data_IF_883355748646
#
_entry.id   IF_883355748646
#
_cell.length_a   1.000
_cell.length_b   1.000
_cell.length_c   1.000
_cell.angle_alpha   90.00
_cell.angle_beta   90.00
_cell.angle_gamma   90.00
#
_symmetry.space_group_name_H-M   'P 1'
#
loop_
_entity.id
_entity.type
_entity.pdbx_description
1 polymer ?
#
# COMPACT_ATOMS: atom_id res chain seq x y z
N UNK A 1 -14.85 -60.50 -52.07
CA UNK A 1 -15.08 -58.97 -52.65
C UNK A 1 -14.64 -57.63 -51.34
N UNK A 2 -13.48 -57.37 -50.90
CA UNK A 2 -13.21 -55.65 -50.60
C UNK A 2 -13.94 -55.19 -49.60
N UNK A 3 -13.30 -55.64 -48.16
CA UNK A 3 -12.69 -55.00 -47.86
C UNK A 3 -13.10 -53.29 -47.24
N UNK A 4 -13.11 -52.23 -45.85
CA UNK A 4 -12.09 -52.27 -45.53
C UNK A 4 -12.16 -51.63 -44.27
N UNK A 5 -11.54 -52.56 -43.20
CA UNK A 5 -10.92 -51.54 -42.10
C UNK A 5 -11.82 -50.52 -40.98
N UNK A 6 -11.34 -50.53 -39.80
CA UNK A 6 -10.77 -51.31 -38.79
C UNK A 6 -11.11 -50.67 -37.31
N UNK A 7 -11.15 -51.05 -35.89
CA UNK A 7 -10.29 -51.24 -34.64
C UNK A 7 -9.72 -49.57 -33.60
N UNK A 8 -10.63 -49.77 -32.86
CA UNK A 8 -9.85 -49.67 -31.37
C UNK A 8 -8.50 -49.12 -30.94
N UNK A 9 -8.29 -47.77 -30.47
CA UNK A 9 -7.43 -48.53 -29.52
C UNK A 9 -6.05 -47.02 -29.43
N UNK A 10 -6.13 -45.80 -27.83
CA UNK A 10 -4.57 -45.58 -27.36
C UNK A 10 -3.72 -45.58 -27.89
N UNK A 11 -3.48 -43.98 -28.13
CA UNK A 11 -1.78 -43.39 -27.67
C UNK A 11 -1.72 -42.73 -27.60
N UNK A 12 -1.07 -42.22 -26.12
CA UNK A 12 -0.05 -40.86 -25.41
C UNK A 12 0.60 -40.62 -26.17
N UNK A 13 0.55 -39.16 -26.58
CA UNK A 13 1.91 -38.56 -27.05
C UNK A 13 1.73 -36.71 -26.67
N UNK A 14 2.29 -36.50 -26.00
CA UNK A 14 3.15 -35.30 -25.32
C UNK A 14 2.55 -34.08 -26.16
N UNK A 15 1.95 -33.55 -25.42
CA UNK A 15 1.46 -31.88 -25.51
C UNK A 15 3.07 -31.31 -24.37
N UNK A 16 3.62 -30.87 -25.09
CA UNK A 16 5.07 -30.26 -23.94
C UNK A 16 3.74 -29.12 -23.10
N UNK A 17 4.22 -28.61 -21.83
CA UNK A 17 3.35 -27.74 -21.75
C UNK A 17 4.41 -26.60 -21.59
N UNK A 18 4.06 -25.70 -22.57
CA UNK A 18 4.18 -24.31 -22.80
C UNK A 18 4.41 -23.45 -21.56
N UNK A 19 5.44 -23.45 -20.98
CA UNK A 19 5.92 -22.80 -19.60
C UNK A 19 6.16 -21.38 -20.24
N UNK A 20 4.57 -20.44 -20.44
CA UNK A 20 4.37 -18.95 -20.78
C UNK A 20 5.25 -18.48 -19.41
N UNK A 21 6.79 -18.25 -19.08
CA UNK A 21 7.22 -17.39 -17.91
C UNK A 21 6.11 -16.20 -18.01
N UNK A 22 5.05 -16.00 -17.57
CA UNK A 22 4.14 -14.71 -17.50
C UNK A 22 4.71 -14.03 -16.33
N UNK A 23 5.37 -13.48 -15.99
CA UNK A 23 6.10 -12.43 -15.02
C UNK A 23 4.62 -11.77 -14.17
N UNK A 24 3.87 -13.34 -13.23
CA UNK A 24 2.85 -12.25 -12.11
C UNK A 24 3.64 -11.17 -11.79
N UNK A 25 3.16 -9.94 -12.02
CA UNK A 25 3.03 -9.10 -11.57
C UNK A 25 2.00 -8.95 -10.31
N UNK A 26 2.28 -9.17 -9.19
CA UNK A 26 0.82 -9.37 -8.35
C UNK A 26 0.14 -8.68 -8.45
N UNK A 27 -0.63 -8.70 -8.88
CA UNK A 27 -1.92 -7.71 -8.92
C UNK A 27 -2.74 -7.79 -8.24
N UNK A 28 -2.55 -6.75 -7.26
CA UNK A 28 -2.85 -6.18 -5.97
C UNK A 28 -4.08 -6.79 -5.50
N UNK A 29 -5.27 -7.40 -5.18
CA UNK A 29 -6.19 -7.82 -4.81
C UNK A 29 -7.40 -6.62 -4.30
N UNK A 30 -8.70 -6.73 -4.89
CA UNK A 30 -9.84 -5.61 -4.38
C UNK A 30 -10.02 -5.06 -3.06
N UNK A 31 -9.35 -6.36 -2.22
CA UNK A 31 -9.21 -6.09 -0.66
C UNK A 31 -8.08 -5.33 -0.11
N UNK A 32 -6.82 -5.44 -1.13
CA UNK A 32 -5.72 -4.34 -0.69
C UNK A 32 -6.21 -3.13 -1.24
N UNK A 33 -6.63 -2.62 -1.99
CA UNK A 33 -7.03 -1.67 -2.17
C UNK A 33 -7.41 -0.89 -1.67
N UNK A 34 -8.77 -1.61 -1.22
CA UNK A 34 -9.64 -0.90 -0.54
C UNK A 34 -8.77 -0.39 0.92
N UNK A 35 -8.19 -1.32 1.25
CA UNK A 35 -7.12 -1.07 3.02
C UNK A 35 -6.15 0.05 2.33
N UNK A 36 -5.93 0.23 1.32
CA UNK A 36 -4.94 1.08 0.69
C UNK A 36 -5.48 2.82 1.12
N UNK A 37 -6.61 2.59 0.49
CA UNK A 37 -7.79 3.47 0.05
C UNK A 37 -7.83 4.48 1.84
N UNK A 38 -8.11 3.20 2.44
CA UNK A 38 -8.76 3.79 3.64
C UNK A 38 -7.54 4.16 4.90
N UNK A 39 -6.44 3.58 4.49
CA UNK A 39 -4.79 4.43 4.79
C UNK A 39 -4.83 6.04 4.59
N UNK A 40 -4.97 5.92 2.84
CA UNK A 40 -5.06 7.27 2.54
C UNK A 40 -5.93 8.59 3.15
N UNK A 41 -7.02 8.02 3.25
CA UNK A 41 -8.31 9.01 3.71
C UNK A 41 -7.67 9.19 5.46
N UNK A 42 -7.03 8.60 5.79
CA UNK A 42 -6.83 8.84 7.25
C UNK A 42 -5.43 9.95 7.54
N UNK A 43 -4.40 9.38 6.29
CA UNK A 43 -3.29 10.54 6.12
C UNK A 43 -3.52 11.72 5.75
N UNK A 44 -4.96 11.64 5.05
CA UNK A 44 -5.44 12.63 4.38
C UNK A 44 -5.94 13.65 5.62
N UNK A 45 -6.90 12.80 6.46
CA UNK A 45 -7.39 13.87 7.73
C UNK A 45 -6.47 14.52 8.53
N UNK A 46 -5.69 13.59 8.62
CA UNK A 46 -4.30 13.91 9.25
C UNK A 46 -3.55 15.23 9.14
N UNK A 47 -3.00 15.37 7.54
CA UNK A 47 -2.19 16.10 7.25
C UNK A 47 -3.29 17.44 7.14
N UNK A 48 -4.20 17.22 6.85
CA UNK A 48 -5.33 18.21 6.88
C UNK A 48 -5.53 18.98 7.90
N UNK A 49 -5.16 18.24 9.44
CA UNK A 49 -5.10 18.75 10.61
C UNK A 49 -3.87 19.67 11.13
N UNK A 50 -2.98 19.07 10.77
CA UNK A 50 -1.64 19.48 10.51
C UNK A 50 -1.77 21.22 10.01
N UNK A 51 -1.94 21.07 8.81
CA UNK A 51 -2.24 22.25 7.88
C UNK A 51 -2.96 22.60 8.34
N UNK A 52 -4.23 23.06 9.06
CA UNK A 52 -5.30 24.04 9.90
C UNK A 52 -4.44 24.55 11.03
N UNK A 53 -3.16 23.51 12.23
CA UNK A 53 -2.66 24.20 13.06
C UNK A 53 -1.57 25.12 12.19
N UNK A 54 -1.29 24.32 11.45
CA UNK A 54 0.26 25.88 10.94
C UNK A 54 -0.43 27.30 10.31
N UNK A 55 -1.24 26.58 9.58
CA UNK A 55 -2.14 28.01 8.59
C UNK A 55 -2.78 29.28 10.08
N UNK A 56 -3.09 28.89 10.78
CA UNK A 56 -3.12 29.23 11.76
C UNK A 56 -2.37 30.66 12.25
N UNK A 57 -1.07 30.70 12.39
CA UNK A 57 0.26 31.43 12.57
C UNK A 57 0.87 31.81 11.44
N UNK A 58 0.89 31.37 10.41
CA UNK A 58 1.20 31.91 9.15
C UNK A 58 1.24 31.28 7.90
N UNK A 59 0.28 32.00 7.25
CA UNK A 59 -0.29 31.39 5.70
C UNK A 59 0.92 31.23 4.80
N UNK A 60 1.93 31.32 5.34
CA UNK A 60 2.85 31.05 4.22
C UNK A 60 4.58 30.90 5.05
N UNK A 61 4.33 29.71 4.90
CA UNK A 61 4.94 29.15 5.96
C UNK A 61 6.12 27.75 5.18
N UNK A 62 7.60 26.96 5.50
CA UNK A 62 7.83 25.92 4.82
C UNK A 62 7.09 24.76 5.40
N UNK A 63 6.65 24.68 6.67
CA UNK A 63 5.59 23.70 7.12
C UNK A 63 4.62 23.79 6.41
N UNK A 64 3.63 24.93 6.01
CA UNK A 64 2.04 24.76 5.27
C UNK A 64 2.35 23.69 4.01
N UNK A 65 3.64 24.58 3.56
CA UNK A 65 4.02 23.71 2.04
C UNK A 65 4.36 22.19 1.83
N UNK A 66 4.74 21.82 2.88
CA UNK A 66 5.22 20.77 3.44
C UNK A 66 4.09 20.36 2.98
N UNK A 67 3.02 20.24 4.53
CA UNK A 67 1.59 20.04 4.72
C UNK A 67 1.14 19.77 3.21
N UNK A 68 1.18 20.97 2.65
CA UNK A 68 -0.13 20.68 1.08
C UNK A 68 0.89 19.72 0.27
N UNK A 69 2.58 19.62 -0.07
CA UNK A 69 3.46 18.42 -1.39
C UNK A 69 2.50 17.09 -0.41
N UNK A 70 2.78 16.85 1.25
CA UNK A 70 1.98 15.45 1.61
C UNK A 70 0.38 15.14 1.01
N UNK A 71 -0.63 16.46 1.49
CA UNK A 71 -2.00 15.92 0.70
C UNK A 71 -1.86 15.80 -0.81
N UNK A 72 -0.87 16.14 -1.20
CA UNK A 72 -0.57 16.00 -3.31
C UNK A 72 -0.46 14.35 -3.06
N UNK A 73 0.76 14.35 -2.60
CA UNK A 73 1.26 13.21 -2.41
C UNK A 73 0.39 11.94 -2.54
N UNK A 74 -0.43 12.24 -0.73
CA UNK A 74 -1.45 10.85 -0.88
C UNK A 74 -2.82 11.23 -1.73
N UNK A 75 -3.09 12.18 -2.33
CA UNK A 75 -4.15 12.17 -2.86
C UNK A 75 -3.71 11.87 -4.40
N UNK A 76 -2.44 11.79 -5.13
CA UNK A 76 -1.98 11.15 -6.11
C UNK A 76 -1.96 9.50 -5.86
N UNK A 77 -1.76 8.87 -4.57
CA UNK A 77 -2.11 7.45 -4.26
C UNK A 77 -3.37 7.20 -4.22
N UNK A 78 -4.47 7.76 -3.58
CA UNK A 78 -5.64 7.89 -3.70
C UNK A 78 -6.29 7.46 -5.57
N UNK A 79 -6.12 8.77 -6.17
CA UNK A 79 -6.67 9.03 -7.67
C UNK A 79 -5.53 7.28 -8.13
N UNK A 80 -4.76 7.15 -7.78
CA UNK A 80 -3.87 5.82 -8.60
C UNK A 80 -4.70 4.83 -8.12
N UNK A 81 -5.12 4.04 -6.97
CA UNK A 81 -5.70 2.83 -6.25
C UNK A 81 -7.22 2.92 -6.98
N UNK A 82 -7.56 4.40 -7.09
CA UNK A 82 -9.15 4.19 -7.85
C UNK A 82 -9.11 4.03 -9.17
N UNK A 83 -7.87 4.29 -10.06
CA UNK A 83 -7.55 3.68 -11.13
C UNK A 83 -6.90 2.32 -11.86
N UNK A 84 -6.99 1.78 -10.47
CA UNK A 84 -6.34 0.16 -10.42
C UNK A 84 -7.69 -0.10 -10.38
N UNK A 85 -8.83 0.18 -9.60
CA UNK A 85 -10.28 -0.44 -9.31
C UNK A 85 -10.77 -0.32 -10.31
N UNK A 86 -10.54 0.52 -11.33
CA UNK A 86 -11.67 0.68 -12.33
C UNK A 86 -11.44 -0.16 -13.82
N UNK A 87 -9.32 -0.49 -13.66
CA UNK A 87 -8.97 -1.51 -14.45
C UNK A 87 -9.47 -2.68 -13.81
N UNK A 88 -8.89 -3.06 -12.77
CA UNK A 88 -9.99 -4.42 -12.53
C UNK A 88 -11.62 -4.88 -12.95
N UNK A 89 -12.44 -3.85 -12.60
CA UNK A 89 -13.62 -3.36 -12.78
C UNK A 89 -13.79 -3.88 -14.59
N UNK A 90 -12.96 -3.47 -15.25
CA UNK A 90 -12.90 -3.56 -16.50
C UNK A 90 -12.61 -4.59 -17.56
N UNK A 91 -11.66 -5.88 -16.54
CA UNK A 91 -11.15 -6.92 -16.62
C UNK A 91 -12.43 -8.02 -16.09
N UNK A 92 -13.11 -7.49 -15.03
CA UNK A 92 -14.30 -8.74 -15.00
C UNK A 92 -15.42 -8.26 -15.95
N UNK A 93 -15.89 -6.91 -16.46
CA UNK A 93 -16.85 -6.47 -17.33
C UNK A 93 -16.15 -7.65 -18.84
N UNK A 94 -15.02 -7.47 -18.76
CA UNK A 94 -14.91 -7.97 -20.24
C UNK A 94 -15.31 -9.19 -19.99
N UNK A 95 -14.82 -9.86 -19.42
CA UNK A 95 -14.85 -11.55 -18.85
C UNK A 95 -16.44 -11.92 -19.05
N UNK A 96 -17.45 -11.43 -17.96
CA UNK A 96 -18.57 -11.46 -17.99
C UNK A 96 -19.30 -11.14 -19.44
N UNK A 97 -18.81 -9.99 -20.57
CA UNK A 97 -19.41 -10.22 -21.76
C UNK A 97 -19.39 -11.45 -22.37
N UNK A 98 -18.20 -11.62 -22.13
CA UNK A 98 -17.35 -13.11 -23.19
C UNK A 98 -18.07 -14.49 -22.64
N UNK A 99 -19.01 -14.48 -21.27
CA UNK A 99 -19.76 -15.42 -20.59
C UNK A 99 -21.04 -14.83 -21.06
N UNK A 100 -21.85 -14.13 -21.30
CA UNK A 100 -23.02 -13.34 -21.88
C UNK A 100 -23.31 -13.83 -23.68
N UNK A 101 -22.06 -13.68 -24.12
CA UNK A 101 -21.95 -14.21 -25.83
C UNK A 101 -22.21 -15.37 -26.02
N UNK A 102 -21.18 -16.39 -24.68
CA UNK A 102 -21.72 -17.82 -25.02
C UNK A 102 -22.70 -18.33 -24.63
N UNK A 103 -23.64 -17.57 -23.69
CA UNK A 103 -24.78 -18.22 -22.77
C UNK A 103 -25.41 -17.63 -24.09
N UNK A 104 -25.66 -16.78 -24.85
CA UNK A 104 -26.44 -16.24 -25.90
C UNK A 104 -26.19 -17.27 -27.11
N UNK A 105 -25.45 -17.66 -27.74
CA UNK A 105 -24.95 -18.60 -28.70
C UNK A 105 -25.28 -20.00 -28.27
N UNK A 106 -25.17 -20.40 -27.08
CA UNK A 106 -25.84 -21.63 -26.37
C UNK A 106 -27.13 -22.01 -26.57
N UNK A 107 -28.07 -20.48 -26.23
CA UNK A 107 -29.06 -20.73 -26.31
C UNK A 107 -29.45 -20.51 -27.70
N UNK A 108 -28.95 -19.75 -28.74
CA UNK A 108 -29.62 -19.54 -29.95
C UNK A 108 -29.58 -21.36 -30.95
N UNK A 109 -28.61 -22.33 -30.48
CA UNK A 109 -28.08 -23.32 -31.07
C UNK A 109 -29.26 -24.27 -30.19
N UNK A 110 -29.25 -24.44 -28.83
CA UNK A 110 -30.34 -25.08 -27.81
C UNK A 110 -31.86 -25.06 -28.64
N UNK A 111 -32.49 -23.41 -28.95
CA UNK A 111 -33.52 -23.23 -29.43
C UNK A 111 -33.63 -23.91 -31.19
N UNK A 112 -32.46 -23.88 -31.79
CA UNK A 112 -32.95 -24.02 -33.09
C UNK A 112 -32.97 -25.80 -32.84
N UNK A 113 -32.55 -26.19 -32.14
CA UNK A 113 -32.07 -28.30 -32.08
C UNK A 113 -33.75 -28.08 -31.66
N UNK A 114 -34.44 -27.68 -30.38
CA UNK A 114 -35.62 -27.76 -29.98
C UNK A 114 -36.55 -27.24 -30.70
N UNK A 115 -36.24 -26.37 -31.74
CA UNK A 115 -37.07 -25.98 -32.78
C UNK A 115 -37.53 -27.93 -33.91
N UNK A 116 -36.26 -27.66 -34.63
CA UNK A 116 -36.34 -28.62 -35.08
C UNK A 116 -36.66 -30.15 -34.57
N UNK A 117 -36.66 -30.39 -33.07
CA UNK A 117 -37.35 -31.30 -32.42
C UNK A 117 -39.15 -30.92 -32.29
N UNK A 118 -39.50 -30.07 -32.18
CA UNK A 118 -40.56 -29.81 -32.06
C UNK A 118 -41.39 -29.73 -33.45
N UNK A 119 -40.94 -29.29 -34.80
CA UNK A 119 -41.26 -29.41 -35.79
C UNK A 119 -41.27 -30.63 -36.40
N UNK A 120 -40.84 -31.57 -35.97
CA UNK A 120 -40.70 -33.19 -36.48
C UNK A 120 -41.72 -33.65 -35.53
N UNK A 121 -41.87 -33.52 -34.35
CA UNK A 121 -43.33 -34.19 -33.80
C UNK A 121 -44.62 -33.82 -34.01
N UNK A 122 -44.80 -32.12 -34.56
CA UNK A 122 -45.97 -31.41 -35.36
C UNK A 122 -46.51 -32.66 -36.64
N UNK A 123 -45.45 -33.22 -36.84
CA UNK A 123 -46.12 -34.13 -38.29
C UNK A 123 -46.57 -35.26 -37.80
N UNK A 124 -46.42 -35.55 -35.99
CA UNK A 124 -47.07 -36.90 -35.89
C UNK A 124 -47.91 -36.80 -34.69
N UNK A 125 -48.00 -35.14 -34.48
CA UNK A 125 -48.70 -34.73 -33.49
C UNK A 125 -50.30 -35.04 -33.46
N UNK A 126 -50.71 -36.33 -34.28
CA UNK A 126 -52.33 -36.08 -34.44
C UNK A 126 -52.38 -37.52 -33.64
N UNK A 127 -52.84 -37.90 -32.20
CA UNK A 127 -53.21 -39.10 -31.60
C UNK A 127 -53.39 -40.42 -32.65
N UNK A 128 -54.07 -40.14 -34.18
CA UNK A 128 -54.27 -41.24 -34.71
C UNK A 128 -53.12 -41.59 -35.70
N UNK A 129 -52.29 -40.51 -35.94
CA UNK A 129 -51.12 -40.80 -37.04
C UNK A 129 -50.17 -41.23 -35.72
N UNK A 130 -49.89 -41.02 -34.30
CA UNK A 130 -49.10 -42.12 -33.51
C UNK A 130 -49.33 -43.33 -33.41
N UNK A 131 -50.49 -43.50 -33.25
CA UNK A 131 -51.19 -44.81 -33.24
C UNK A 131 -50.91 -45.23 -34.76
N UNK A 132 -50.71 -44.98 -35.60
CA UNK A 132 -51.31 -45.62 -37.14
C UNK A 132 -49.90 -45.96 -37.47
N UNK A 133 -48.61 -44.79 -36.65
CA UNK A 133 -47.17 -45.14 -36.62
C UNK A 133 -46.74 -46.29 -35.97
N UNK A 134 -47.74 -46.38 -34.63
CA UNK A 134 -47.09 -47.85 -33.65
C UNK A 134 -47.43 -49.31 -34.39
N UNK A 135 -48.91 -49.03 -34.67
CA UNK A 135 -49.43 -50.25 -35.44
C UNK A 135 -48.96 -50.68 -36.63
N UNK A 136 -48.59 -49.65 -37.54
CA UNK A 136 -47.69 -50.24 -38.72
C UNK A 136 -46.71 -50.92 -39.11
N UNK A 137 -46.07 -51.64 -37.43
CA UNK A 137 -45.33 -52.03 -36.98
C UNK A 137 -45.54 -53.94 -37.33
N UNK A 138 -44.42 -54.56 -38.29
CA UNK A 138 -44.30 -55.57 -39.20
C UNK A 138 -44.04 -56.87 -37.82
N UNK A 139 -43.93 -56.49 -36.39
CA UNK A 139 -43.70 -57.00 -35.31
C UNK A 139 -44.14 -56.01 -34.44
N UNK A 140 -43.78 -57.49 -33.25
CA UNK A 140 -44.37 -57.15 -31.55
C UNK A 140 -42.78 -56.27 -31.26
N UNK A 141 -41.65 -56.89 -31.67
CA UNK A 141 -40.31 -56.27 -31.43
C UNK A 141 -40.46 -54.38 -32.26
N UNK A 142 -40.62 -54.44 -33.42
CA UNK A 142 -40.43 -53.04 -34.08
C UNK A 142 -41.71 -52.67 -33.12
N UNK A 143 -42.83 -52.69 -33.13
CA UNK A 143 -43.72 -51.94 -31.73
C UNK A 143 -43.67 -51.36 -31.07
N UNK A 144 -42.79 -52.68 -30.27
CA UNK A 144 -41.94 -52.00 -28.74
C UNK A 144 -40.99 -51.33 -28.88
N UNK A 145 -39.75 -51.12 -30.09
CA UNK A 145 -38.74 -50.30 -29.98
C UNK A 145 -39.16 -48.96 -30.68
N UNK A 146 -40.38 -48.82 -31.58
CA UNK A 146 -41.15 -47.47 -32.24
C UNK A 146 -41.37 -46.71 -30.30
N UNK A 147 -42.43 -47.17 -30.14
CA UNK A 147 -42.82 -46.75 -28.12
C UNK A 147 -41.93 -46.49 -27.47
N UNK A 148 -40.59 -47.44 -27.23
CA UNK A 148 -39.32 -46.63 -26.66
C UNK A 148 -38.96 -45.12 -27.22
N UNK A 149 -38.55 -45.41 -28.68
CA UNK A 149 -38.50 -44.03 -29.57
C UNK A 149 -39.29 -42.93 -29.33
N UNK A 150 -40.61 -43.36 -29.01
CA UNK A 150 -41.04 -42.17 -29.04
C UNK A 150 -41.37 -41.33 -27.44
N UNK A 151 -40.91 -42.54 -26.33
CA UNK A 151 -40.91 -42.00 -25.36
C UNK A 151 -39.40 -41.36 -24.70
N UNK A 152 -38.47 -41.85 -25.42
CA UNK A 152 -36.84 -41.25 -25.49
C UNK A 152 -36.64 -39.79 -25.82
N UNK A 153 -37.70 -39.43 -27.06
CA UNK A 153 -37.73 -38.63 -27.67
C UNK A 153 -38.55 -37.42 -27.19
N UNK A 154 -39.62 -37.96 -26.30
CA UNK A 154 -40.44 -36.69 -25.79
C UNK A 154 -39.80 -36.41 -24.21
N UNK A 155 -39.01 -37.44 -23.67
CA UNK A 155 -38.04 -36.65 -22.62
C UNK A 155 -36.67 -36.02 -23.19
N UNK A 156 -35.76 -36.29 -24.25
CA UNK A 156 -35.25 -35.49 -24.91
C UNK A 156 -36.02 -33.64 -25.09
N UNK A 157 -36.67 -33.65 -25.72
CA UNK A 157 -37.54 -32.74 -25.84
C UNK A 157 -37.28 -31.92 -24.46
N UNK A 158 -38.37 -32.71 -23.49
CA UNK A 158 -38.97 -32.01 -22.07
C UNK A 158 -37.38 -31.91 -21.75
N UNK A 159 -36.00 -32.07 -21.55
CA UNK A 159 -35.11 -32.14 -20.91
C UNK A 159 -34.17 -30.69 -21.54
N UNK A 160 -34.10 -30.62 -22.72
CA UNK A 160 -33.94 -29.46 -23.46
C UNK A 160 -34.26 -28.23 -23.52
N UNK A 161 -36.04 -28.65 -23.39
CA UNK A 161 -37.31 -27.39 -22.41
C UNK A 161 -35.72 -26.73 -21.17
N UNK A 162 -35.90 -27.81 -20.42
CA UNK A 162 -35.52 -27.42 -19.14
C UNK A 162 -34.04 -27.09 -19.20
N UNK A 163 -33.02 -27.28 -20.28
CA UNK A 163 -32.16 -26.83 -20.55
C UNK A 163 -31.75 -25.53 -20.87
N UNK A 164 -32.93 -24.87 -21.72
CA UNK A 164 -33.00 -23.48 -22.05
C UNK A 164 -33.35 -22.64 -21.12
N UNK A 165 -34.77 -23.12 -20.10
CA UNK A 165 -34.63 -22.63 -18.87
C UNK A 165 -33.65 -21.97 -18.18
N UNK A 166 -32.85 -23.17 -17.72
CA UNK A 166 -31.40 -23.50 -17.00
C UNK A 166 -30.50 -21.84 -17.71
N UNK A 167 -29.97 -22.06 -18.58
CA UNK A 167 -29.24 -21.16 -19.51
C UNK A 167 -29.82 -19.93 -19.48
N UNK A 168 -30.81 -19.87 -19.61
CA UNK A 168 -32.07 -18.36 -19.93
C UNK A 168 -31.86 -17.49 -18.30
N UNK A 169 -31.80 -18.58 -17.46
CA UNK A 169 -31.86 -17.94 -15.85
C UNK A 169 -30.46 -17.39 -15.58
N UNK A 170 -29.03 -18.28 -15.94
CA UNK A 170 -27.73 -18.13 -15.84
C UNK A 170 -27.40 -16.49 -16.91
N UNK A 171 -28.08 -16.44 -17.83
CA UNK A 171 -27.56 -15.81 -19.10
C UNK A 171 -28.68 -13.99 -17.82
N UNK A 172 -29.86 -14.25 -17.63
CA UNK A 172 -30.29 -12.93 -17.01
C UNK A 172 -29.49 -12.45 -15.50
N UNK A 173 -29.09 -13.87 -14.82
CA UNK A 173 -28.34 -13.30 -13.54
C UNK A 173 -26.89 -12.61 -13.85
N UNK A 174 -26.43 -13.17 -15.52
CA UNK A 174 -24.78 -12.61 -15.85
C UNK A 174 -24.90 -10.97 -16.12
N UNK A 175 -26.27 -10.74 -16.91
CA UNK A 175 -26.80 -9.46 -17.19
C UNK A 175 -26.87 -8.48 -16.14
N UNK A 176 -27.51 -8.77 -15.42
CA UNK A 176 -27.71 -8.18 -13.44
C UNK A 176 -26.45 -7.81 -13.76
N UNK A 177 -25.83 -9.03 -13.30
CA UNK A 177 -24.13 -9.21 -12.36
C UNK A 177 -23.46 -7.44 -13.48
N UNK A 178 -23.15 -7.37 -14.67
CA UNK A 178 -22.63 -6.94 -15.67
C UNK A 178 -23.01 -5.51 -15.42
N UNK A 179 -24.92 -5.34 -15.25
CA UNK A 179 -25.21 -3.96 -15.47
C UNK A 179 -25.24 -3.00 -13.55
N UNK A 180 -24.86 -4.07 -13.23
CA UNK A 180 -24.16 -3.81 -11.32
C UNK A 180 -22.61 -3.35 -11.41
N UNK A 181 -21.51 -4.27 -12.24
CA UNK A 181 -20.06 -3.95 -12.80
C UNK A 181 -19.75 -2.60 -13.59
N UNK A 182 -21.08 -2.52 -13.86
CA UNK A 182 -20.88 -0.75 -15.13
C UNK A 182 -21.32 0.00 -14.41
N UNK A 183 -22.55 -0.02 -13.59
CA UNK A 183 -23.03 1.06 -12.49
C UNK A 183 -21.83 1.43 -11.70
N UNK A 184 -20.76 0.37 -10.95
CA UNK A 184 -19.92 0.58 -9.63
C UNK A 184 -18.94 1.71 -10.62
N UNK A 185 -18.27 0.98 -12.15
CA UNK A 185 -17.67 1.34 -12.82
C UNK A 185 -17.84 3.57 -12.64
N UNK A 186 -18.99 3.64 -13.74
CA UNK A 186 -19.44 5.07 -13.34
C UNK A 186 -19.44 6.03 -12.25
N UNK A 187 -20.08 5.29 -11.06
CA UNK A 187 -19.54 5.80 -9.29
C UNK A 187 -17.85 5.77 -9.23
N UNK A 188 -16.67 5.17 -9.80
CA UNK A 188 -15.70 5.31 -9.51
C UNK A 188 -14.93 6.64 -10.21
N UNK A 189 -15.82 6.22 -11.76
CA UNK A 189 -15.59 7.55 -12.60
C UNK A 189 -15.16 8.84 -12.31
N UNK A 190 -16.54 9.11 -11.70
CA UNK A 190 -17.21 10.40 -11.08
C UNK A 190 -16.30 10.49 -9.69
N UNK A 191 -16.06 9.69 -8.85
CA UNK A 191 -15.41 9.15 -7.61
C UNK A 191 -13.33 10.44 -8.08
N UNK A 192 -12.98 9.76 -9.14
CA UNK A 192 -11.80 10.28 -9.85
C UNK A 192 -11.92 11.32 -10.19
N UNK A 193 -12.72 11.54 -11.24
CA UNK A 193 -12.97 13.40 -11.12
C UNK A 193 -12.78 14.12 -10.25
N UNK A 194 -13.92 14.16 -9.36
CA UNK A 194 -13.70 14.80 -8.22
C UNK A 194 -12.45 14.76 -7.39
N UNK A 195 -11.55 14.24 -7.17
CA UNK A 195 -10.52 13.85 -6.49
C UNK A 195 -9.38 14.46 -7.60
N UNK A 196 -9.58 14.22 -8.78
CA UNK A 196 -8.70 15.07 -9.72
C UNK A 196 -8.56 16.74 -9.37
N UNK A 197 -9.97 17.06 -9.53
CA UNK A 197 -10.34 18.59 -9.32
C UNK A 197 -10.10 18.98 -7.60
N UNK A 198 -9.74 18.15 -6.75
CA UNK A 198 -9.22 18.53 -5.66
C UNK A 198 -7.90 18.29 -6.16
N UNK A 199 -6.92 17.60 -6.49
CA UNK A 199 -5.76 17.92 -6.71
C UNK A 199 -5.25 18.99 -7.51
N UNK A 200 -6.01 19.58 -8.29
CA UNK A 200 -5.12 20.74 -8.96
C UNK A 200 -5.49 21.99 -8.04
N UNK A 201 -6.69 21.92 -6.79
CA UNK A 201 -6.80 22.96 -6.23
C UNK A 201 -5.65 23.04 -5.27
N UNK A 202 -5.10 21.62 -4.69
CA UNK A 202 -3.99 21.55 -3.78
C UNK A 202 -2.48 22.37 -4.72
N UNK A 203 -2.56 21.90 -5.73
CA UNK A 203 -1.62 22.44 -6.83
C UNK A 203 -1.58 23.80 -6.55
N UNK A 204 -2.93 24.92 -7.00
CA UNK A 204 -2.87 25.94 -7.04
C UNK A 204 -2.53 26.68 -6.00
N UNK A 205 -2.77 25.36 -4.71
CA UNK A 205 -2.64 26.20 -3.80
C UNK A 205 -0.91 26.32 -2.98
N UNK A 206 -0.12 25.38 -3.64
CA UNK A 206 1.15 25.04 -3.54
C UNK A 206 2.22 26.11 -4.32
N UNK A 207 1.14 26.44 -5.45
CA UNK A 207 2.07 27.53 -6.52
C UNK A 207 1.81 28.97 -5.87
N UNK A 208 0.64 29.02 -5.08
CA UNK A 208 0.59 30.51 -4.21
C UNK A 208 1.30 30.73 -3.35
N UNK A 209 1.52 29.55 -2.60
CA UNK A 209 2.41 29.81 -1.33
C UNK A 209 4.00 29.54 -1.48
N UNK A 210 4.15 29.03 -2.50
CA UNK A 210 5.80 29.29 -3.18
C UNK A 210 6.15 30.47 -3.72
N UNK A 211 5.01 31.07 -4.71
CA UNK A 211 4.82 32.83 -4.96
C UNK A 211 4.89 33.25 -3.55
N UNK A 212 4.26 33.09 -2.53
CA UNK A 212 4.35 34.12 -1.39
C UNK A 212 5.83 33.98 -0.73
N UNK A 213 6.68 32.77 -0.68
CA UNK A 213 7.74 32.46 0.00
C UNK A 213 8.78 32.78 -0.56
N UNK A 214 8.33 33.22 -2.33
CA UNK A 214 9.93 33.40 -3.42
C UNK A 214 9.84 34.76 -3.52
N UNK A 215 9.07 35.54 -2.48
CA UNK A 215 9.38 36.54 -1.97
C UNK A 215 9.61 37.43 -0.80
N UNK A 216 9.29 36.52 -0.25
CA UNK A 216 10.52 36.38 1.09
C UNK A 216 12.38 35.61 1.16
N UNK A 217 12.41 35.71 0.16
CA UNK A 217 14.16 35.40 -0.32
C UNK A 217 14.59 35.44 0.41
N UNK A 218 15.34 36.67 0.92
CA UNK A 218 16.32 37.01 1.90
C UNK A 218 15.98 36.34 2.91
N UNK A 219 15.05 36.83 3.39
CA UNK A 219 14.31 36.50 5.15
C UNK A 219 15.21 34.67 5.06
N UNK A 220 14.06 34.22 4.02
CA UNK A 220 14.17 32.50 4.16
C UNK A 220 15.91 32.04 3.85
N UNK A 221 16.67 32.75 3.35
CA UNK A 221 18.19 32.08 2.93
C UNK A 221 18.55 32.76 4.30
N UNK A 222 18.33 33.42 4.99
CA UNK A 222 18.75 34.16 6.64
C UNK A 222 18.68 32.59 7.34
N UNK A 223 17.02 32.22 7.58
CA UNK A 223 16.75 31.53 8.28
C UNK A 223 17.43 29.78 8.16
N UNK A 224 17.66 29.37 6.62
CA UNK A 224 18.67 28.32 6.30
C UNK A 224 19.61 28.08 7.05
N UNK A 225 20.52 29.49 6.91
CA UNK A 225 22.15 29.30 7.36
C UNK A 225 21.65 28.94 8.94
N UNK A 226 21.07 29.82 9.16
CA UNK A 226 20.85 29.68 10.85
C UNK A 226 20.14 27.77 11.08
N UNK A 227 19.57 27.51 10.99
CA UNK A 227 19.27 26.10 10.84
C UNK A 227 20.38 25.25 10.17
N UNK A 228 20.81 25.34 9.17
CA UNK A 228 21.89 24.67 8.94
C UNK A 228 23.57 24.33 9.81
N UNK A 229 23.64 26.01 10.42
CA UNK A 229 24.52 25.86 11.27
C UNK A 229 24.08 25.20 12.85
N UNK A 230 22.60 25.49 12.92
CA UNK A 230 22.24 24.45 13.82
C UNK A 230 22.11 23.04 13.90
N UNK A 231 22.16 22.59 13.02
CA UNK A 231 22.20 21.26 12.82
C UNK A 231 23.39 20.90 13.14
N UNK A 232 24.59 21.56 12.30
CA UNK A 232 26.46 21.31 12.33
C UNK A 232 26.74 21.19 13.84
N UNK A 233 26.05 22.37 14.46
CA UNK A 233 26.15 21.76 15.99
C UNK A 233 25.73 20.76 16.83
N UNK A 234 24.52 20.84 16.45
CA UNK A 234 23.95 19.34 16.53
C UNK A 234 24.75 17.87 16.49
N UNK A 235 25.24 17.56 15.14
CA UNK A 235 25.99 16.92 14.44
C UNK A 235 26.90 16.62 15.63
N UNK A 236 27.33 18.07 15.39
CA UNK A 236 28.97 17.84 16.24
C UNK A 236 28.60 17.42 17.95
N UNK A 237 27.60 17.66 18.78
CA UNK A 237 27.81 17.42 19.61
C UNK A 237 27.39 15.86 19.93
N UNK A 238 26.40 14.97 19.22
CA UNK A 238 25.92 14.08 18.65
C UNK A 238 28.27 13.04 18.51
N UNK A 239 28.83 13.27 17.60
CA UNK A 239 29.94 12.98 16.99
C UNK A 239 30.76 13.17 18.78
N UNK A 240 31.06 14.33 19.49
CA UNK A 240 31.59 13.86 20.63
C UNK A 240 30.96 12.85 21.76
N UNK A 241 29.79 12.73 22.00
CA UNK A 241 28.90 12.16 22.75
C UNK A 241 29.16 10.37 22.20
N UNK A 242 29.35 10.47 21.05
CA UNK A 242 29.33 8.87 20.56
C UNK A 242 30.85 8.62 21.04
N UNK A 243 31.77 9.40 20.56
CA UNK A 243 33.04 9.13 20.81
C UNK A 243 33.53 9.00 21.94
N UNK A 244 33.14 9.75 22.91
CA UNK A 244 33.33 9.33 24.21
C UNK A 244 32.44 8.10 24.86
N UNK A 245 31.59 7.66 24.63
CA UNK A 245 30.82 6.74 24.69
C UNK A 245 31.89 4.92 24.34
N UNK A 246 32.65 5.56 23.00
CA UNK A 246 33.13 4.33 22.58
C UNK A 246 34.42 4.12 23.55
N UNK A 247 34.94 5.37 23.81
CA UNK A 247 36.27 5.15 24.44
C UNK A 247 35.96 4.72 26.05
N UNK A 248 35.00 5.58 26.77
CA UNK A 248 34.18 4.51 27.78
C UNK A 248 34.22 3.25 28.04
N UNK A 249 33.23 2.64 26.92
CA UNK A 249 33.33 0.99 26.71
C UNK A 249 34.78 0.47 26.20
N UNK A 250 35.80 0.89 25.99
CA UNK A 250 37.00 0.38 25.59
C UNK A 250 37.58 0.41 26.92
N UNK A 251 37.17 1.63 27.46
CA UNK A 251 38.52 1.63 28.59
C UNK A 251 38.08 0.56 29.54
N UNK A 252 36.47 0.10 30.13
CA UNK A 252 35.72 -0.89 30.81
C UNK A 252 36.17 -2.42 30.05
N UNK A 253 36.12 -2.25 29.17
CA UNK A 253 36.42 -3.65 28.85
C UNK A 253 38.27 -4.32 28.92
N UNK A 254 38.69 -3.22 28.95
CA UNK A 254 40.31 -3.63 28.81
C UNK A 254 40.47 -4.18 30.30
N UNK A 255 39.95 -2.85 31.58
CA UNK A 255 40.31 -3.18 32.89
C UNK A 255 39.63 -4.54 33.38
N UNK A 256 38.54 -4.74 32.42
CA UNK A 256 37.91 -6.60 32.70
C UNK A 256 38.42 -7.49 32.20
N UNK A 257 39.55 -7.03 31.53
CA UNK A 257 40.68 -8.34 30.76
C UNK A 257 40.02 -8.96 29.30
N UNK A 258 39.01 -8.45 29.06
CA UNK A 258 38.50 -9.10 27.61
C UNK A 258 39.16 -8.43 26.30
N UNK A 259 39.40 -9.20 25.80
CA UNK A 259 39.94 -9.17 24.56
C UNK A 259 39.56 -8.05 23.33
N UNK A 260 39.88 -6.97 23.46
CA UNK A 260 39.41 -6.35 22.23
C UNK A 260 39.68 -6.65 20.94
N UNK A 261 38.43 -6.57 20.12
CA UNK A 261 38.50 -7.42 18.66
C UNK A 261 38.92 -6.19 17.76
N UNK A 262 40.37 -5.65 17.60
CA UNK A 262 41.06 -5.13 16.46
C UNK A 262 40.32 -3.72 16.31
N UNK A 263 39.04 -3.13 16.37
CA UNK A 263 38.32 -2.38 15.66
C UNK A 263 38.40 -1.23 16.71
N UNK A 264 39.38 0.39 16.34
CA UNK A 264 38.86 1.27 17.06
C UNK A 264 37.38 2.59 17.03
N UNK A 265 36.88 1.38 16.32
CA UNK A 265 35.64 2.44 15.78
C UNK A 265 33.96 1.97 16.34
N UNK A 266 34.20 0.51 17.14
CA UNK A 266 32.90 0.34 17.72
C UNK A 266 32.99 0.16 19.29
N UNK A 267 31.76 0.50 19.74
CA UNK A 267 31.65 0.18 20.97
C UNK A 267 31.72 -1.91 21.24
N UNK A 268 32.57 -1.48 22.21
CA UNK A 268 32.62 -2.41 23.07
C UNK A 268 31.62 -3.07 23.84
N UNK A 269 30.79 -4.02 23.33
CA UNK A 269 29.03 -4.23 24.07
C UNK A 269 29.79 -5.02 25.15
N UNK A 270 28.86 -4.70 26.23
CA UNK A 270 28.71 -6.02 26.98
C UNK A 270 27.96 -7.05 26.35
N UNK A 271 27.61 -8.31 27.38
CA UNK A 271 26.97 -9.67 26.96
C UNK A 271 25.14 -8.49 26.38
N UNK A 272 24.90 -8.14 27.47
CA UNK A 272 23.29 -7.45 27.55
C UNK A 272 23.67 -6.26 26.46
N UNK A 273 24.40 -5.31 26.12
CA UNK A 273 24.51 -4.58 24.90
C UNK A 273 24.31 -5.09 23.98
N UNK A 274 25.12 -6.24 23.84
CA UNK A 274 24.86 -7.14 22.86
C UNK A 274 23.81 -7.67 22.34
N UNK A 275 22.63 -8.04 23.07
CA UNK A 275 21.59 -8.38 22.93
C UNK A 275 20.63 -7.27 22.37
N UNK A 276 20.72 -6.16 23.41
CA UNK A 276 19.99 -4.93 22.97
C UNK A 276 20.29 -4.53 21.24
N UNK A 277 21.60 -4.53 20.81
CA UNK A 277 22.08 -4.45 19.80
C UNK A 277 21.58 -5.28 18.61
N UNK A 278 21.53 -6.74 19.08
CA UNK A 278 20.69 -7.49 17.88
C UNK A 278 19.20 -7.21 17.86
N UNK A 279 18.90 -7.40 18.88
CA UNK A 279 17.42 -6.50 18.75
C UNK A 279 16.79 -5.64 17.83
N UNK A 280 17.79 -4.90 18.34
CA UNK A 280 17.50 -3.63 17.46
C UNK A 280 17.46 -3.87 15.92
N UNK A 281 19.16 -4.54 15.68
CA UNK A 281 19.18 -4.23 14.03
C UNK A 281 17.77 -5.74 14.10
N UNK A 282 17.82 -6.51 14.42
CA UNK A 282 16.36 -7.62 13.91
C UNK A 282 15.14 -6.73 13.97
N UNK A 283 14.63 -5.76 14.62
CA UNK A 283 13.13 -5.00 14.15
C UNK A 283 13.69 -3.45 13.39
N UNK A 284 14.43 -3.74 12.22
CA UNK A 284 15.12 -3.01 11.08
C UNK A 284 13.74 -2.62 10.38
N UNK A 285 13.10 -1.74 9.97
CA UNK A 285 11.99 -1.20 9.22
C UNK A 285 10.26 -1.94 9.67
N UNK A 286 10.61 -1.98 10.96
CA UNK A 286 9.76 -2.69 12.29
C UNK A 286 9.34 -2.00 12.99
N UNK A 287 10.41 -0.90 13.50
CA UNK A 287 9.75 0.12 14.61
C UNK A 287 8.48 0.96 13.97
N UNK A 288 7.73 1.59 15.33
CA UNK A 288 7.19 2.41 15.17
C UNK A 288 7.57 3.87 15.40
N UNK A 289 6.58 4.76 14.73
CA UNK A 289 7.42 6.13 14.49
C UNK A 289 7.58 6.58 15.84
N UNK A 290 8.39 7.56 16.04
CA UNK A 290 8.62 8.17 17.24
C UNK A 290 7.58 9.23 18.11
N UNK A 291 6.81 9.47 17.00
CA UNK A 291 5.45 10.33 17.58
C UNK A 291 4.18 9.43 17.35
N UNK A 292 3.00 9.72 17.41
CA UNK A 292 1.83 9.09 17.06
C UNK A 292 1.57 9.09 15.66
N UNK A 293 1.67 10.36 15.37
CA UNK A 293 1.17 11.20 14.03
C UNK A 293 1.73 12.25 13.32
N UNK A 294 2.03 12.20 12.29
CA UNK A 294 2.61 13.04 11.08
C UNK A 294 3.23 12.30 10.22
N UNK A 295 4.05 13.37 9.53
CA UNK A 295 4.27 13.09 8.26
C UNK A 295 5.67 13.78 8.26
N UNK A 296 6.36 12.62 7.19
CA UNK A 296 8.35 13.02 6.93
C UNK A 296 8.05 14.48 6.09
N UNK A 297 8.26 15.71 6.19
CA UNK A 297 8.36 16.68 6.01
C UNK A 297 9.86 17.26 5.28
N UNK A 298 10.93 16.43 6.02
CA UNK A 298 12.20 16.29 4.87
C UNK A 298 12.92 14.86 5.66
N UNK A 299 13.49 14.82 4.39
CA UNK A 299 13.54 13.03 4.19
C UNK A 299 15.47 13.27 4.74
N UNK A 300 15.97 11.97 4.58
CA UNK A 300 17.43 11.72 4.90
C UNK A 300 18.53 12.00 4.09
N UNK A 301 19.18 12.63 3.96
CA UNK A 301 20.44 12.86 2.88
C UNK A 301 20.47 14.67 2.54
N UNK A 302 20.70 14.42 1.00
CA UNK A 302 20.75 15.91 0.55
C UNK A 302 19.69 15.92 -0.91
N UNK A 303 18.72 17.26 -0.64
CA UNK A 303 18.28 17.86 -1.52
C UNK A 303 17.81 19.31 -1.21
N UNK A 304 17.39 19.93 -2.84
CA UNK A 304 17.69 21.35 -2.51
C UNK A 304 15.81 21.58 -2.18
N UNK A 305 16.35 22.54 -1.35
CA UNK A 305 15.19 23.57 -1.40
C UNK A 305 14.26 23.85 -1.45
N UNK A 306 12.85 23.42 -1.26
CA UNK A 306 11.82 23.79 -2.21
C UNK A 306 11.38 25.12 -2.51
N UNK A 307 11.97 25.97 -2.23
CA UNK A 307 11.76 27.29 -2.63
C UNK A 307 12.92 28.11 -3.21
N UNK A 308 14.27 27.91 -2.73
CA UNK A 308 15.11 28.59 -2.93
C UNK A 308 16.40 27.35 -4.14
N UNK A 309 16.28 28.35 -4.79
CA UNK A 309 17.19 27.77 -5.92
C UNK A 309 19.06 27.91 -5.39
N UNK A 310 19.71 26.77 -6.20
CA UNK A 310 20.82 26.23 -5.75
C UNK A 310 20.98 25.96 -4.40
N UNK A 311 20.08 25.95 -3.53
CA UNK A 311 20.33 26.09 -2.03
C UNK A 311 20.23 24.34 -1.67
N UNK A 312 20.91 23.85 -1.25
CA UNK A 312 21.04 22.42 -0.70
C UNK A 312 20.93 22.19 0.55
N UNK A 313 20.17 21.27 1.35
CA UNK A 313 20.02 21.27 2.63
C UNK A 313 20.62 19.75 2.45
N UNK A 314 21.49 19.69 4.18
CA UNK A 314 22.01 18.15 3.92
C UNK A 314 20.96 18.10 5.34
N UNK A 315 19.53 16.71 5.25
CA UNK A 315 19.35 16.44 6.08
C UNK A 315 20.12 14.99 6.93
N UNK A 316 20.46 15.03 8.15
CA UNK A 316 21.26 13.74 8.64
C UNK A 316 20.36 13.20 9.62
N UNK A 317 19.10 13.08 9.00
CA UNK A 317 18.12 12.23 10.04
C UNK A 317 16.56 12.52 8.88
N UNK A 318 15.91 12.29 9.84
CA UNK A 318 14.38 12.61 9.50
C UNK A 318 13.68 14.31 9.87
N UNK A 319 13.07 14.87 9.33
CA UNK A 319 12.12 15.89 10.02
C UNK A 319 10.56 15.31 10.16
N UNK A 320 9.91 15.11 11.05
CA UNK A 320 8.63 14.55 11.36
C UNK A 320 7.51 15.59 11.62
N UNK A 321 7.16 16.22 10.57
CA UNK A 321 5.78 17.58 10.95
C UNK A 321 5.15 16.60 12.07
N UNK A 322 3.92 17.36 12.71
CA UNK A 322 3.29 16.85 13.50
C UNK A 322 1.77 17.37 14.11
N UNK A 323 1.31 17.06 15.17
CA UNK A 323 0.10 18.34 15.80
C UNK A 323 1.06 19.01 16.95
N UNK A 324 0.21 19.93 17.12
CA UNK A 324 1.08 20.77 18.46
C UNK A 324 0.42 19.69 19.53
N UNK A 325 1.84 19.85 20.16
CA UNK A 325 1.68 19.17 22.02
C UNK A 325 1.78 17.47 21.46
N UNK A 326 2.17 17.02 20.38
CA UNK A 326 2.58 15.93 20.49
C UNK A 326 3.70 15.26 21.52
N UNK A 327 3.44 13.79 22.13
CA UNK A 327 4.70 13.34 22.66
C UNK A 327 5.73 12.70 21.35
N UNK A 328 6.69 13.25 21.97
CA UNK A 328 8.03 12.04 21.61
C UNK A 328 8.14 11.02 21.85
N UNK A 329 8.13 9.85 21.67
CA UNK A 329 8.49 8.47 21.95
C UNK A 329 9.64 7.89 22.15
N UNK A 330 10.35 6.86 22.89
CA UNK A 330 11.20 5.95 22.44
C UNK A 330 11.02 4.45 21.30
N UNK A 331 11.85 4.86 20.74
CA UNK A 331 12.01 4.31 19.43
C UNK A 331 11.87 2.34 20.09
N UNK A 332 12.91 2.47 20.84
CA UNK A 332 13.23 1.13 21.52
C UNK A 332 13.80 0.86 23.02
N UNK A 333 14.01 0.08 23.42
CA UNK A 333 14.61 0.27 25.06
C UNK A 333 15.92 0.16 24.99
N UNK A 334 16.53 1.15 25.91
CA UNK A 334 17.69 1.63 26.10
C UNK A 334 17.95 2.60 27.38
N UNK A 335 19.04 3.18 26.70
CA UNK A 335 19.46 3.74 28.48
C UNK A 335 20.05 5.55 27.29
N UNK A 336 19.27 6.19 28.06
CA UNK A 336 19.36 7.57 27.82
C UNK A 336 20.93 8.23 28.23
N UNK A 337 21.90 8.54 26.95
CA UNK A 337 22.89 9.07 27.41
C UNK A 337 23.09 10.20 27.77
N UNK A 338 22.25 11.37 27.14
CA UNK A 338 22.29 12.75 26.97
C UNK A 338 21.14 13.27 26.86
N UNK A 339 20.73 14.34 28.30
CA UNK A 339 19.64 15.12 27.51
C UNK A 339 20.34 16.53 27.53
N UNK A 340 20.41 17.49 26.39
CA UNK A 340 20.86 18.89 25.94
C UNK A 340 20.40 19.89 25.71
N UNK A 341 20.70 20.79 25.59
CA UNK A 341 20.01 21.86 24.78
C UNK A 341 20.87 22.34 23.55
N UNK A 342 20.41 22.40 22.54
CA UNK A 342 21.61 23.20 21.32
C UNK A 342 20.77 24.42 20.71
N UNK A 343 21.42 25.54 20.90
CA UNK A 343 20.87 26.61 20.12
C UNK A 343 20.18 26.48 18.84
N UNK A 344 18.70 26.47 18.54
CA UNK A 344 17.96 26.19 17.45
C UNK A 344 17.64 24.98 17.17
N UNK A 345 18.02 23.83 18.12
CA UNK A 345 17.51 22.54 17.85
C UNK A 345 16.58 22.11 19.23
N UNK A 346 16.49 23.37 19.96
CA UNK A 346 16.05 23.41 20.96
C UNK A 346 16.29 21.84 22.34
N UNK A 347 15.81 21.34 22.93
CA UNK A 347 15.95 20.17 23.53
C UNK A 347 16.31 19.41 23.03
N UNK A 348 17.23 18.52 23.19
CA UNK A 348 17.75 17.18 22.64
C UNK A 348 17.63 15.71 23.93
N UNK A 349 17.27 14.58 23.52
CA UNK A 349 17.39 13.39 23.80
C UNK A 349 18.37 12.52 23.32
N UNK A 350 19.34 11.98 23.67
CA UNK A 350 19.80 10.81 23.03
C UNK A 350 20.26 9.40 23.67
N UNK A 351 19.21 8.01 22.79
CA UNK A 351 19.35 7.39 23.44
C UNK A 351 20.12 5.86 22.98
N UNK A 352 20.66 5.17 23.47
CA UNK A 352 21.66 3.81 22.89
C UNK A 352 20.81 2.84 23.13
N UNK A 353 21.18 2.33 21.94
CA UNK A 353 20.43 0.77 22.09
C UNK A 353 21.76 -0.08 21.45
N UNK A 354 22.45 -0.13 22.38
CA UNK A 354 23.87 -1.19 22.05
C UNK A 354 24.76 -0.33 20.85
N UNK A 355 25.17 -0.85 20.15
CA UNK A 355 26.31 0.00 19.12
C UNK A 355 25.26 1.22 18.34
N UNK A 356 24.04 0.89 18.37
CA UNK A 356 23.31 2.00 17.78
C UNK A 356 22.61 3.09 18.76
N UNK A 357 22.26 4.02 18.07
CA UNK A 357 22.17 5.65 19.01
C UNK A 357 21.08 6.32 18.04
N UNK A 358 19.52 6.51 18.86
CA UNK A 358 18.21 7.48 18.21
C UNK A 358 18.66 8.68 19.24
N UNK A 359 18.20 9.84 17.98
CA UNK A 359 18.25 10.94 18.60
C UNK A 359 17.12 12.02 18.14
N UNK A 360 16.48 12.63 19.35
CA UNK A 360 15.26 12.97 19.14
C UNK A 360 15.72 15.05 19.30
N UNK A 361 15.27 15.73 18.57
CA UNK A 361 15.78 17.10 18.68
C UNK A 361 14.25 18.04 18.65
N UNK A 362 14.61 18.87 18.75
CA UNK A 362 13.43 20.18 18.41
C UNK A 362 12.31 19.81 19.85
N UNK A 363 12.47 19.13 20.97
CA UNK A 363 11.64 18.76 21.54
C UNK A 363 11.97 20.10 22.81
N UNK A 364 10.33 20.57 23.04
CA UNK A 364 9.80 21.79 23.89
C UNK A 364 10.25 21.29 25.26
N UNK A 365 9.90 20.01 25.80
CA UNK A 365 10.06 19.79 27.21
C UNK A 365 10.86 18.04 27.08
N UNK A 366 11.34 17.96 27.81
CA UNK A 366 12.07 16.39 28.02
C UNK A 366 11.54 15.32 29.99
N UNK A 367 11.34 14.72 29.45
CA UNK A 367 10.26 13.95 30.63
C UNK A 367 11.30 12.77 30.92
N UNK A 368 12.34 13.11 30.46
CA UNK A 368 13.94 11.79 31.35
C UNK A 368 14.88 12.30 31.74
N UNK A 369 15.54 11.42 32.07
CA UNK A 369 16.90 11.95 32.53
C UNK A 369 18.21 11.54 32.34
N UNK A 370 19.44 12.45 32.47
CA UNK A 370 20.84 11.46 31.83
C UNK A 370 20.78 9.80 32.55
N UNK A 371 21.24 8.46 32.59
CA UNK A 371 21.33 7.25 32.60
C UNK A 371 19.84 6.62 33.08
N UNK A 372 19.07 6.93 33.08
CA UNK A 372 17.79 6.66 32.60
C UNK A 372 17.60 5.57 31.74
N UNK A 373 16.71 4.26 31.54
CA UNK A 373 16.71 3.11 31.38
C UNK A 373 14.73 3.82 30.45
N UNK A 374 15.32 3.58 29.28
CA UNK A 374 13.36 3.80 28.25
C UNK A 374 12.85 2.43 28.24
N UNK A 375 11.68 2.22 27.91
CA UNK A 375 11.32 1.01 27.22
C UNK A 375 10.65 1.79 25.51
N UNK A 376 10.38 0.87 24.69
CA UNK A 376 9.29 1.26 23.80
C UNK A 376 8.33 1.69 24.13
N UNK A 377 7.89 3.36 23.05
CA UNK A 377 6.68 4.10 23.07
C UNK A 377 7.12 4.56 25.11
N UNK A 378 8.08 4.79 25.39
CA UNK A 378 8.13 5.72 26.63
C UNK A 378 7.77 6.94 26.18
N UNK A 379 7.27 8.26 26.37
CA UNK A 379 7.13 9.11 26.16
C UNK A 379 8.60 10.02 27.13
N UNK A 380 9.53 10.65 25.89
CA UNK A 380 10.63 10.75 26.28
C UNK A 380 10.31 12.63 26.57
N UNK A 381 9.41 13.39 25.89
CA UNK A 381 9.47 14.51 26.01
C UNK A 381 8.17 15.23 25.07
N UNK A 382 7.96 16.52 24.56
CA UNK A 382 6.99 16.62 23.96
C UNK A 382 7.64 17.72 22.59
N UNK A 383 6.98 17.76 21.59
CA UNK A 383 7.39 18.50 20.06
C UNK A 383 7.48 19.55 20.24
N UNK A 384 8.29 20.52 19.90
CA UNK A 384 8.47 22.07 20.13
C UNK A 384 7.60 22.11 18.74
N UNK A 385 7.00 23.48 18.68
CA UNK A 385 5.91 24.16 17.80
C UNK A 385 6.73 25.90 17.49
N UNK A 386 7.44 25.73 16.12
CA UNK A 386 8.18 27.33 15.85
C UNK A 386 7.41 28.35 15.98
N UNK A 387 7.87 29.38 15.57
CA UNK A 387 7.21 30.71 15.56
C UNK A 387 5.56 30.59 14.01
N UNK A 388 6.19 29.88 13.13
CA UNK A 388 5.54 29.72 12.36
C UNK A 388 4.42 28.35 12.38
N UNK A 389 3.94 28.12 13.27
CA UNK A 389 3.42 27.09 13.92
C UNK A 389 3.66 25.72 13.63
N UNK A 390 5.03 25.37 12.69
CA UNK A 390 4.90 24.12 12.21
C UNK A 390 5.49 23.20 13.85
N UNK A 391 5.21 22.27 14.03
CA UNK A 391 5.98 20.72 15.01
C UNK A 391 5.81 20.22 14.73
N UNK A 392 7.40 20.37 14.66
CA UNK A 392 8.38 18.94 14.02
C UNK A 392 9.17 18.73 14.89
N UNK A 393 9.28 17.25 14.43
CA UNK A 393 10.42 16.45 15.24
C UNK A 393 11.83 15.94 14.48
N UNK A 394 13.03 16.53 15.10
CA UNK A 394 14.26 16.20 14.06
C UNK A 394 14.76 14.56 14.80
N UNK A 395 14.33 13.75 13.99
CA UNK A 395 15.18 12.67 14.50
C UNK A 395 16.04 11.79 13.80
N UNK A 396 17.58 10.95 14.07
CA UNK A 396 18.57 10.48 13.54
C UNK A 396 18.70 9.62 13.88
N UNK A 397 18.99 8.35 13.51
CA UNK A 397 19.48 6.88 13.78
C UNK A 397 21.16 7.06 13.63
N UNK A 398 22.24 6.29 14.39
CA UNK A 398 23.55 6.03 14.24
C UNK A 398 23.66 4.79 14.41
N UNK A 399 24.84 4.34 13.92
CA UNK A 399 25.40 3.02 14.40
C UNK A 399 27.06 3.70 14.06
N UNK A 400 27.47 2.96 15.74
CA UNK A 400 28.40 3.95 16.07
C UNK A 400 28.33 5.16 15.99
N UNK A 401 29.95 5.81 14.59
CA UNK A 401 30.16 7.12 14.68
C UNK A 401 29.48 7.55 12.78
N UNK A 402 28.32 6.13 12.71
CA UNK A 402 28.03 6.31 11.19
C UNK A 402 26.61 7.09 11.05
N UNK A 403 25.86 7.87 10.89
CA UNK A 403 24.55 7.99 10.43
C UNK A 403 23.77 7.14 9.66
N UNK A 404 23.00 6.84 9.40
CA UNK A 404 21.50 6.22 9.19
C UNK A 404 20.50 6.36 8.72
N UNK A 405 19.91 6.40 7.61
CA UNK A 405 18.65 6.46 7.14
C UNK A 405 17.73 6.21 8.17
N UNK A 406 16.58 6.74 9.08
CA UNK A 406 16.21 6.50 9.57
C UNK A 406 14.70 5.75 8.94
N UNK A 407 14.13 6.37 7.72
CA UNK A 407 13.47 5.84 6.81
C UNK A 407 13.59 4.42 6.53
N UNK A 408 14.27 3.65 6.49
CA UNK A 408 14.53 2.34 6.45
C UNK A 408 14.25 1.43 7.83
N UNK A 409 14.03 1.88 9.01
CA UNK A 409 14.11 1.62 10.39
C UNK A 409 12.49 1.30 10.76
N UNK A 410 11.85 2.69 10.60
CA UNK A 410 10.45 2.79 11.07
C UNK A 410 9.13 2.19 9.93
N UNK A 411 8.20 1.94 10.37
CA UNK A 411 7.15 1.21 9.46
C UNK A 411 7.17 2.18 8.52
N UNK A 412 6.89 2.26 6.95
CA UNK A 412 5.89 2.73 6.78
C UNK A 412 4.71 2.85 6.34
N UNK A 413 4.60 4.26 6.55
CA UNK A 413 2.93 4.88 6.80
C UNK A 413 1.96 4.67 5.84
#
# INVERSE_FOLDING_TARGET
MRSLYRFTFLLLLLSLPFTTLAQKTKTKSKAQLEKEKKENLARIKEANRILKQTKVKKEASIGELNAIKEKITVQKGVINNISREINYINSDVSETEGVINALQSDIEKLKAEYATMVYAASKTANSYNKLMFLFAAESFNQFVMRLRYLQQYSEARHKQAEQIGKVQLILNSQLETLESKRRQKKGLLNKQLSENKNLITLKTQQDSVVSQLSKQEENLQQEVAARQQAVRKLDNLIADIVREEIARAARAAREEGRKTSGSTSKVTLTPEAALISSSFAGNKGRFLWPVERGFISQKFGRHNHPVLKGVVIDNRGIDIQTTQGASARALFEGKVLTVASVPGMNNIVMIQHGEYFTVYAKLRSVSVTTGQTVKMKDVIGTVYTDADGTTELQFQVWKNSTNLNPESWILPK
#
